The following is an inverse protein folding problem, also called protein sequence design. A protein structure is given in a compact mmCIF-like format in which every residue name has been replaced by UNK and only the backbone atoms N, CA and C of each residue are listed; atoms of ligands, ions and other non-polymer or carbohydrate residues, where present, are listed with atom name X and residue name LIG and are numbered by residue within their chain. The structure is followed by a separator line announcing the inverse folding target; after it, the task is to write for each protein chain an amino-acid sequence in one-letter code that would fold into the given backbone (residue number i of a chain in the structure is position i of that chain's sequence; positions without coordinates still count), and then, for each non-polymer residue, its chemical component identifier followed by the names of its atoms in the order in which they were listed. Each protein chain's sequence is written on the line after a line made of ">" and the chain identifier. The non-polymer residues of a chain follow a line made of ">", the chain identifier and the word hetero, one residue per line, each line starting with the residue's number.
data_IF_165066670545
#
_entry.id   IF_165066670545
#
_cell.length_a   1.000
_cell.length_b   1.000
_cell.length_c   1.000
_cell.angle_alpha   90.00
_cell.angle_beta   90.00
_cell.angle_gamma   90.00
#
_symmetry.space_group_name_H-M   'P 1'
#
loop_
_entity.id
_entity.type
_entity.pdbx_description
1 polymer ?
#
# COMPACT_ATOMS: atom_id res chain seq x y z
N UNK A 1 13.45 13.08 1.19
CA UNK A 1 12.39 13.98 1.13
C UNK A 1 12.61 15.21 0.12
N UNK A 2 13.76 15.78 0.17
CA UNK A 2 13.80 16.94 -0.25
C UNK A 2 13.82 16.45 -2.35
N UNK A 3 14.61 15.29 -2.71
CA UNK A 3 14.85 15.02 -3.87
C UNK A 3 13.22 14.23 -4.10
N UNK A 4 12.72 13.92 -3.38
CA UNK A 4 11.22 13.26 -3.66
C UNK A 4 10.10 14.67 -4.54
N UNK A 5 10.31 16.36 -3.83
CA UNK A 5 9.94 17.49 -3.72
C UNK A 5 10.24 17.60 -5.71
N UNK A 6 11.14 17.03 -5.93
CA UNK A 6 11.59 17.00 -7.68
C UNK A 6 11.05 16.21 -8.63
N UNK A 7 10.07 15.65 -7.91
CA UNK A 7 9.54 14.00 -8.38
C UNK A 7 8.13 13.74 -9.08
N UNK A 8 7.49 14.14 -10.08
CA UNK A 8 6.24 13.51 -10.41
C UNK A 8 5.81 12.48 -10.14
N UNK A 9 5.22 11.92 -8.56
CA UNK A 9 5.05 10.91 -7.91
C UNK A 9 3.25 10.45 -8.14
N UNK A 10 2.95 9.52 -8.64
CA UNK A 10 1.40 9.02 -8.72
C UNK A 10 1.03 9.05 -7.54
N UNK A 11 -0.42 9.20 -7.38
CA UNK A 11 -0.96 8.78 -6.55
C UNK A 11 -2.39 8.24 -6.66
N UNK A 12 -3.17 7.33 -6.47
CA UNK A 12 -4.21 6.66 -7.20
C UNK A 12 -5.32 7.50 -6.71
N UNK A 13 -5.78 7.96 -7.42
CA UNK A 13 -6.74 8.53 -7.51
C UNK A 13 -8.24 8.31 -6.37
N UNK A 14 -8.70 8.96 -5.23
CA UNK A 14 -9.72 9.05 -4.54
C UNK A 14 -9.33 8.11 -3.70
N UNK A 15 -8.16 7.67 -3.34
CA UNK A 15 -6.74 7.35 -2.10
C UNK A 15 -7.06 8.28 -1.02
N UNK A 16 -7.78 8.43 -0.18
CA UNK A 16 -7.71 9.19 1.22
C UNK A 16 -6.63 8.93 2.16
N UNK A 17 -5.96 7.37 1.83
CA UNK A 17 -4.33 7.16 2.48
C UNK A 17 -3.32 7.36 2.27
N UNK A 18 -3.29 7.89 0.82
CA UNK A 18 -2.14 8.18 0.16
C UNK A 18 -2.29 9.86 0.22
N UNK A 19 -3.39 10.23 -0.13
CA UNK A 19 -3.59 11.52 0.10
C UNK A 19 -3.00 12.40 1.36
N UNK A 20 -3.40 11.64 2.64
CA UNK A 20 -2.92 12.24 3.81
C UNK A 20 -1.69 11.73 3.95
N UNK A 21 -0.78 11.28 2.98
CA UNK A 21 0.26 10.28 3.16
C UNK A 21 1.07 12.12 2.79
N UNK A 22 1.02 12.42 1.48
CA UNK A 22 1.19 13.64 0.78
C UNK A 22 1.46 14.67 1.39
N UNK A 23 0.04 14.95 2.15
CA UNK A 23 -0.34 16.41 2.73
C UNK A 23 0.85 16.24 3.88
N UNK A 24 0.82 15.17 4.45
CA UNK A 24 2.05 15.07 5.56
C UNK A 24 3.14 15.42 5.07
N UNK A 25 3.65 15.12 4.00
CA UNK A 25 4.72 15.50 3.47
C UNK A 25 4.89 15.87 2.64
N UNK A 26 4.39 17.35 3.00
CA UNK A 26 4.19 18.78 1.96
C UNK A 26 4.84 18.31 0.34
N UNK A 27 4.70 17.08 -0.30
CA UNK A 27 4.63 16.75 -2.41
C UNK A 27 3.58 17.26 -2.05
N UNK A 28 3.57 17.32 -3.88
CA UNK A 28 2.31 17.68 -4.53
C UNK A 28 2.59 16.23 -5.30
N UNK A 29 1.54 15.36 -4.92
CA UNK A 29 0.76 13.89 -6.06
C UNK A 29 0.52 14.12 -7.07
N UNK A 30 0.72 13.57 -8.57
CA UNK A 30 -0.32 13.48 -9.68
C UNK A 30 -1.27 12.64 -9.45
N UNK A 31 -2.63 12.63 -9.42
CA UNK A 31 -4.08 11.50 -8.96
C UNK A 31 -4.09 11.39 -10.69
N UNK A 32 -4.04 9.63 -10.78
CA UNK A 32 -4.27 8.96 -11.73
C UNK A 32 -4.96 7.68 -11.28
N UNK A 33 -5.95 7.43 -12.25
CA UNK A 33 -6.49 5.55 -12.32
C UNK A 33 -5.60 4.92 -12.77
N UNK A 34 -5.37 3.64 -12.08
CA UNK A 34 -4.26 2.82 -12.38
C UNK A 34 -4.21 2.24 -13.74
N UNK A 35 -5.44 2.05 -14.44
CA UNK A 35 -4.71 1.98 -15.89
C UNK A 35 -4.38 3.16 -16.13
N UNK A 36 -3.95 4.11 -16.33
CA UNK A 36 -3.31 5.33 -17.25
C UNK A 36 -1.85 5.59 -16.77
N UNK A 37 -1.46 4.75 -14.87
CA UNK A 37 -0.28 4.80 -14.89
C UNK A 37 1.16 4.49 -15.85
N UNK A 38 0.84 3.71 -16.28
CA UNK A 38 1.93 3.19 -17.41
C UNK A 38 2.16 4.16 -18.43
N UNK A 39 0.83 4.65 -19.26
CA UNK A 39 1.46 5.48 -19.93
C UNK A 39 1.60 6.39 -19.75
N UNK A 40 1.52 7.51 -18.66
CA UNK A 40 2.05 8.40 -18.15
C UNK A 40 3.51 7.94 -17.27
N UNK A 41 3.92 7.17 -16.91
CA UNK A 41 5.43 6.74 -17.19
C UNK A 41 6.14 7.48 -18.14
N UNK A 42 5.25 6.59 -19.34
CA UNK A 42 6.05 6.22 -20.78
C UNK A 42 6.29 7.86 -21.16
N UNK A 43 5.11 8.81 -21.33
CA UNK A 43 5.07 9.90 -21.69
C UNK A 43 5.83 10.82 -21.20
N UNK A 44 6.10 10.27 -19.51
CA UNK A 44 6.93 11.57 -18.55
C UNK A 44 6.19 12.28 -17.98
N UNK A 45 4.78 11.86 -17.88
CA UNK A 45 3.53 12.58 -16.92
C UNK A 45 3.73 12.39 -15.94
N UNK A 46 4.03 11.24 -15.38
CA UNK A 46 4.74 11.17 -14.21
C UNK A 46 6.17 10.35 -13.99
N UNK A 47 7.12 10.36 -13.09
CA UNK A 47 8.30 9.71 -13.21
C UNK A 47 8.70 8.47 -11.97
N UNK A 48 7.81 8.53 -10.95
CA UNK A 48 7.41 7.99 -10.00
C UNK A 48 6.20 7.12 -9.26
N UNK A 49 6.16 6.07 -9.32
CA UNK A 49 5.46 5.04 -8.76
C UNK A 49 5.52 4.46 -7.42
N UNK A 50 4.54 4.31 -6.20
CA UNK A 50 4.56 3.46 -5.09
C UNK A 50 3.55 2.65 -5.32
N UNK A 51 4.05 0.94 -5.38
CA UNK A 51 3.70 -0.13 -5.84
C UNK A 51 4.41 -1.32 -4.96
N UNK A 52 3.93 -2.29 -4.67
CA UNK A 52 4.46 -3.44 -4.44
C UNK A 52 5.04 -4.27 -5.63
N UNK A 53 6.49 -4.68 -4.96
CA UNK A 53 7.39 -5.61 -5.77
C UNK A 53 6.44 -5.98 -6.94
N UNK A 54 5.51 -7.51 -7.13
CA UNK A 54 4.75 -8.23 -7.70
C UNK A 54 3.84 -6.94 -8.36
N UNK A 55 2.89 -5.78 -7.87
CA UNK A 55 2.66 -5.14 -8.91
C UNK A 55 3.51 -3.93 -9.97
N UNK A 56 4.58 -3.99 -9.77
CA UNK A 56 5.23 -3.07 -10.81
C UNK A 56 5.36 -4.13 -11.54
N UNK A 57 5.85 -5.45 -11.51
CA UNK A 57 6.04 -6.37 -12.41
C UNK A 57 4.47 -6.92 -13.26
N UNK A 58 4.02 -7.15 -12.53
CA UNK A 58 2.34 -7.55 -13.34
C UNK A 58 1.72 -6.51 -14.05
N UNK A 59 1.85 -4.93 -13.69
CA UNK A 59 1.77 -4.15 -14.47
C UNK A 59 2.53 -3.14 -15.23
N UNK A 60 3.57 -4.52 -15.76
CA UNK A 60 5.21 -3.57 -15.84
C UNK A 60 5.43 -2.52 -15.96
N UNK A 61 5.52 -1.62 -14.50
CA UNK A 61 5.90 -0.56 -14.36
C UNK A 61 7.38 -0.48 -14.16
N UNK A 62 7.91 -1.34 -14.27
CA UNK A 62 9.49 -1.51 -13.87
C UNK A 62 10.15 -1.23 -14.95
N UNK A 63 9.43 -1.16 -16.56
CA UNK A 63 10.22 -1.01 -17.64
C UNK A 63 10.48 0.50 -17.89
N UNK A 64 9.18 1.15 -17.46
CA UNK A 64 9.59 3.15 -17.44
C UNK A 64 9.97 3.43 -15.42
N UNK A 65 10.34 2.45 -14.63
CA UNK A 65 11.13 2.69 -13.71
C UNK A 65 12.28 2.15 -13.44
N UNK A 66 13.75 2.62 -13.50
CA UNK A 66 14.76 1.56 -14.15
C UNK A 66 15.52 1.48 -12.27
N UNK A 67 14.59 2.43 -11.38
CA UNK A 67 14.98 2.70 -9.67
C UNK A 67 14.48 2.14 -8.73
N UNK A 68 14.51 1.38 -7.96
CA UNK A 68 13.33 0.93 -6.53
C UNK A 68 14.15 1.53 -5.23
N UNK A 69 13.40 2.34 -4.58
CA UNK A 69 13.46 1.93 -3.11
C UNK A 69 13.04 1.05 -2.65
N UNK A 70 13.66 0.14 -1.79
CA UNK A 70 12.86 -1.19 -1.04
C UNK A 70 12.98 -0.62 0.14
N UNK A 71 11.78 0.45 0.22
CA UNK A 71 10.89 0.78 1.75
C UNK A 71 9.32 0.36 2.07
N UNK A 72 9.53 -0.50 2.85
CA UNK A 72 8.00 -0.27 3.38
C UNK A 72 7.04 0.70 3.95
N UNK A 73 6.73 1.29 2.53
CA UNK A 73 5.83 2.50 3.41
C UNK A 73 4.41 2.41 3.75
N UNK A 74 3.85 1.13 3.27
CA UNK A 74 2.38 0.83 3.59
C UNK A 74 1.72 -0.55 3.48
N UNK A 75 1.03 -0.89 4.07
CA UNK A 75 0.70 -2.33 3.42
C UNK A 75 -1.16 -2.59 2.60
N UNK A 76 -0.88 -2.80 1.61
CA UNK A 76 -2.09 -2.93 0.85
C UNK A 76 -3.11 -3.93 1.40
N UNK A 77 -4.34 -3.20 1.63
CA UNK A 77 -5.59 -3.97 2.16
C UNK A 77 -6.51 -4.21 0.76
N UNK A 78 -6.75 -5.50 0.81
CA UNK A 78 -7.76 -5.83 -0.02
C UNK A 78 -9.05 -6.84 0.49
N UNK A 79 -10.31 -6.51 0.19
CA UNK A 79 -11.50 -7.37 0.64
C UNK A 79 -11.97 -8.31 -0.53
N UNK A 80 -12.68 -9.65 0.06
CA UNK A 80 -13.70 -9.66 -0.98
C UNK A 80 -15.26 -9.41 -0.97
N UNK A 81 -15.56 -8.81 -1.42
CA UNK A 81 -17.34 -8.34 -1.48
C UNK A 81 -17.79 -8.83 -2.22
N UNK A 82 -19.36 -8.94 -1.46
CA UNK A 82 -20.58 -9.48 -2.02
C UNK A 82 -21.84 -8.36 -1.93
N UNK A 83 -22.28 -8.05 -2.91
CA UNK A 83 -23.58 -7.15 -2.44
C UNK A 83 -24.74 -8.11 -1.45
N UNK A 84 -24.73 -7.31 -0.74
CA UNK A 84 -26.08 -8.06 0.52
C UNK A 84 -26.86 -7.95 -0.37
N UNK A 85 -27.43 -7.53 -1.18
CA UNK A 85 -29.06 -7.70 -1.79
C UNK A 85 -28.75 -9.47 -2.63
N UNK A 86 -27.27 -9.83 -2.87
CA UNK A 86 -27.30 -10.84 -3.92
C UNK A 86 -27.58 -11.93 -2.95
N UNK A 87 -26.41 -11.74 -1.67
CA UNK A 87 -25.91 -12.50 -0.86
C UNK A 87 -26.97 -12.68 0.46
N UNK A 88 -28.47 -11.96 0.53
CA UNK A 88 -29.66 -12.36 1.35
C UNK A 88 -30.50 -13.13 0.18
N UNK A 89 -30.33 -13.20 -1.12
CA UNK A 89 -31.33 -14.09 -1.84
C UNK A 89 -30.86 -15.37 -1.93
N UNK A 90 -29.65 -15.99 -1.54
CA UNK A 90 -28.68 -16.93 -1.33
C UNK A 90 -29.60 -18.14 -0.10
N UNK A 91 -29.59 -19.14 -0.49
CA UNK A 91 -30.19 -19.96 0.76
C UNK A 91 -28.83 -20.08 1.42
N UNK A 92 -29.68 -20.71 3.33
CA UNK A 92 -28.64 -20.22 4.12
C UNK A 92 -27.29 -21.38 4.16
N UNK A 93 -27.21 -22.38 3.14
CA UNK A 93 -25.77 -23.34 3.10
C UNK A 93 -24.82 -22.52 2.21
N UNK A 94 -25.67 -22.22 1.09
CA UNK A 94 -24.76 -21.71 0.02
C UNK A 94 -24.21 -20.18 0.85
N UNK A 95 -24.98 -19.48 1.76
CA UNK A 95 -24.22 -18.17 2.45
C UNK A 95 -23.59 -18.77 3.03
N UNK A 96 -23.29 -19.98 4.08
CA UNK A 96 -22.39 -20.29 4.86
C UNK A 96 -20.62 -21.36 4.18
N UNK A 97 -21.43 -21.61 2.82
CA UNK A 97 -20.81 -21.94 2.08
C UNK A 97 -19.38 -20.75 1.29
N UNK A 98 -19.99 -19.82 0.83
CA UNK A 98 -20.06 -18.98 0.86
C UNK A 98 -18.51 -18.17 1.25
N UNK A 99 -18.98 -17.62 2.48
CA UNK A 99 -18.10 -17.10 4.00
C UNK A 99 -17.48 -18.08 3.93
N UNK A 100 -17.40 -19.53 4.09
CA UNK A 100 -15.89 -20.60 4.45
C UNK A 100 -15.38 -20.56 3.23
N UNK A 101 -15.59 -20.93 2.38
CA UNK A 101 -14.66 -20.69 0.95
C UNK A 101 -14.08 -19.41 0.69
N UNK A 102 -14.53 -17.73 1.01
CA UNK A 102 -14.00 -17.08 0.96
C UNK A 102 -13.05 -16.31 2.07
N UNK A 103 -13.32 -16.69 3.03
CA UNK A 103 -12.44 -16.92 4.13
C UNK A 103 -10.57 -17.64 3.65
N UNK A 104 -11.39 -18.91 3.34
CA UNK A 104 -10.18 -19.67 3.16
C UNK A 104 -9.37 -18.89 1.62
N UNK A 105 -10.05 -18.65 0.67
CA UNK A 105 -9.29 -18.38 -0.23
C UNK A 105 -8.68 -16.97 -0.12
N UNK A 106 -9.20 -15.83 1.19
CA UNK A 106 -8.59 -14.89 1.52
C UNK A 106 -7.47 -15.18 2.43
N UNK A 107 -7.57 -16.60 3.30
CA UNK A 107 -6.18 -16.96 3.60
C UNK A 107 -4.52 -16.78 2.74
N UNK A 108 -5.21 -17.77 1.97
CA UNK A 108 -4.05 -18.60 1.11
C UNK A 108 -4.29 -17.40 0.16
N UNK A 109 -4.57 -16.26 -0.03
CA UNK A 109 -4.29 -15.12 -1.61
C UNK A 109 -3.46 -14.46 -0.20
N UNK A 110 -3.46 -14.11 1.10
CA UNK A 110 -2.72 -13.35 1.94
C UNK A 110 -0.89 -14.31 1.88
N UNK A 111 -1.04 -15.52 1.84
CA UNK A 111 0.21 -16.52 2.00
C UNK A 111 1.14 -16.18 0.65
N UNK A 112 0.06 -16.29 -0.74
CA UNK A 112 1.09 -16.41 -1.63
C UNK A 112 1.16 -15.24 -2.36
N UNK A 113 0.50 -13.86 -1.77
CA UNK A 113 0.66 -12.42 -2.36
C UNK A 113 2.26 -12.25 -1.69
N UNK A 114 2.04 -12.28 -0.42
CA UNK A 114 3.66 -12.21 0.45
C UNK A 114 4.35 -13.34 0.11
N UNK A 115 4.81 -14.31 -0.51
CA UNK A 115 5.78 -14.85 -1.08
C UNK A 115 6.19 -14.44 -2.32
N UNK A 116 5.07 -14.38 -3.51
CA UNK A 116 5.20 -13.82 -4.67
C UNK A 116 6.02 -12.37 -4.58
N UNK A 117 5.79 -11.11 -3.56
CA UNK A 117 6.30 -10.09 -3.73
C UNK A 117 7.81 -10.50 -3.01
N UNK A 118 7.76 -10.99 -2.18
CA UNK A 118 9.34 -11.40 -1.73
C UNK A 118 10.02 -11.95 -3.16
N UNK A 119 9.72 -12.88 -3.83
CA UNK A 119 10.26 -13.36 -5.28
C UNK A 119 10.36 -12.54 -6.19
N UNK A 120 9.40 -11.30 -6.08
CA UNK A 120 9.75 -10.33 -7.33
C UNK A 120 10.81 -9.51 -7.15
N UNK A 121 11.18 -8.92 -5.94
CA UNK A 121 12.29 -8.78 -5.79
C UNK A 121 13.61 -8.97 -6.33
N UNK A 122 13.72 -10.35 -6.51
CA UNK A 122 14.81 -10.96 -7.25
C UNK A 122 14.65 -11.12 -9.02
N UNK A 123 13.34 -10.88 -9.61
CA UNK A 123 12.78 -10.79 -10.56
C UNK A 123 13.46 -9.55 -11.35
N UNK A 124 12.88 -8.51 -10.07
CA UNK A 124 13.21 -6.83 -10.82
C UNK A 124 14.55 -6.26 -10.81
N UNK A 125 15.37 -7.66 -10.34
CA UNK A 125 16.94 -7.30 -10.07
C UNK A 125 17.30 -7.70 -11.25
N UNK A 126 16.83 -9.35 -11.53
CA UNK A 126 17.58 -9.94 -12.99
C UNK A 126 16.94 -9.23 -14.14
N UNK A 127 15.78 -7.96 -14.21
CA UNK A 127 15.29 -6.99 -15.28
C UNK A 127 16.29 -6.11 -15.50
N UNK A 128 17.21 -5.90 -14.36
CA UNK A 128 18.14 -4.72 -14.48
C UNK A 128 17.59 -3.24 -13.30
N UNK A 129 16.53 -3.65 -12.88
CA UNK A 129 16.37 -2.47 -11.77
C UNK A 129 17.14 -3.02 -10.25
N UNK A 130 17.61 -1.45 -10.22
CA UNK A 130 18.45 -0.91 -9.33
C UNK A 130 18.14 -0.52 -7.62
N UNK A 131 18.23 -1.37 -7.02
CA UNK A 131 17.50 -0.90 -6.29
C UNK A 131 18.43 -0.04 -4.85
N UNK A 132 18.23 0.89 -4.27
CA UNK A 132 18.42 2.04 -3.40
C UNK A 132 18.47 1.36 -1.32
N UNK A 133 18.86 1.74 -0.84
CA UNK A 133 18.66 1.32 0.52
C UNK A 133 19.12 2.56 1.23
N UNK A 134 19.12 3.94 0.84
CA UNK A 134 20.18 4.81 1.29
C UNK A 134 19.30 6.09 2.36
N UNK A 135 17.46 5.24 1.84
CA UNK A 135 16.75 5.56 3.28
C UNK A 135 17.00 5.28 4.74
N UNK A 136 17.49 3.86 4.71
CA UNK A 136 17.84 3.38 6.18
C UNK A 136 18.46 4.38 7.32
N UNK A 137 19.28 5.18 6.72
CA UNK A 137 20.17 6.27 7.55
C UNK A 137 19.17 7.19 7.80
N UNK A 138 18.16 7.48 7.65
CA UNK A 138 16.49 8.02 7.85
C UNK A 138 15.68 8.03 8.14
N UNK A 139 15.52 6.07 8.45
CA UNK A 139 14.58 5.71 9.04
C UNK A 139 13.83 6.89 10.36
N UNK A 140 13.96 7.72 10.87
CA UNK A 140 13.36 8.27 11.71
C UNK A 140 12.33 9.41 11.28
N UNK A 141 12.65 9.98 10.26
CA UNK A 141 12.19 11.34 9.08
C UNK A 141 10.74 10.21 8.81
N UNK A 142 10.91 9.20 8.22
CA UNK A 142 9.78 8.21 7.48
C UNK A 142 8.80 7.84 8.29
N UNK A 143 9.31 7.49 9.83
CA UNK A 143 8.27 6.94 10.55
C UNK A 143 7.80 8.72 11.05
N UNK A 144 8.28 9.36 11.18
CA UNK A 144 7.82 10.57 12.02
C UNK A 144 6.76 11.27 10.57
N UNK A 145 6.94 10.81 9.45
CA UNK A 145 6.14 10.87 8.50
C UNK A 145 4.41 10.09 8.55
N UNK A 146 4.95 9.14 8.93
CA UNK A 146 3.67 8.03 8.99
C UNK A 146 3.02 8.85 10.33
N UNK A 147 3.90 9.28 11.04
CA UNK A 147 2.45 9.65 12.56
C UNK A 147 1.97 11.34 12.07
N UNK A 148 2.47 11.96 11.13
CA UNK A 148 2.07 12.90 10.77
C UNK A 148 0.70 12.96 9.45
N UNK A 149 0.74 11.57 8.88
CA UNK A 149 -0.26 11.01 8.13
C UNK A 149 -1.18 10.86 9.25
N UNK A 150 -0.95 9.63 10.10
CA UNK A 150 -1.83 9.17 11.09
C UNK A 150 -2.85 10.45 11.36
N UNK A 151 -2.36 11.38 11.81
CA UNK A 151 -2.98 12.68 12.62
C UNK A 151 -3.60 13.55 11.72
N UNK A 152 -3.11 13.31 10.13
CA UNK A 152 -4.31 14.02 9.77
C UNK A 152 -5.43 13.56 8.88
N UNK A 153 -5.21 12.06 8.81
CA UNK A 153 -6.35 11.24 9.02
C UNK A 153 -7.53 11.28 9.75
N UNK A 154 -6.91 11.19 11.50
CA UNK A 154 -7.67 11.61 12.37
C UNK A 154 -8.21 12.51 12.64
N UNK A 155 -8.02 14.25 11.95
CA UNK A 155 -8.36 15.16 11.83
C UNK A 155 -9.11 14.98 11.25
N UNK A 156 -9.21 14.68 10.04
CA UNK A 156 -10.60 14.63 8.91
C UNK A 156 -11.97 13.40 8.86
N UNK A 157 -12.22 13.07 10.34
CA UNK A 157 -12.70 12.11 10.25
C UNK A 157 -12.79 11.21 9.57
N UNK A 158 -11.64 10.85 8.65
CA UNK A 158 -12.03 9.35 7.59
C UNK A 158 -11.94 8.06 8.58
N UNK A 159 -11.03 7.72 9.89
CA UNK A 159 -11.37 6.76 10.62
C UNK A 159 -12.53 7.00 11.90
N UNK A 160 -13.46 6.33 12.00
CA UNK A 160 -13.94 6.62 13.46
C UNK A 160 -12.84 7.02 14.81
N UNK A 161 -12.94 7.78 15.78
CA UNK A 161 -11.74 8.03 16.66
C UNK A 161 -11.77 6.66 17.41
N UNK A 162 -12.92 6.15 17.99
CA UNK A 162 -12.94 4.83 18.35
C UNK A 162 -11.79 3.94 17.87
N UNK A 163 -12.44 3.43 16.73
CA UNK A 163 -11.61 2.06 16.10
C UNK A 163 -10.06 3.16 15.88
N UNK A 164 -9.65 3.78 15.99
CA UNK A 164 -8.22 4.45 15.81
C UNK A 164 -7.47 4.29 17.19
N UNK A 165 -8.27 4.30 18.10
CA UNK A 165 -7.57 4.16 19.25
C UNK A 165 -7.15 2.87 19.81
N UNK A 166 -8.74 1.79 19.40
CA UNK A 166 -8.52 0.67 20.08
C UNK A 166 -7.23 -0.14 19.12
N UNK A 167 -7.03 0.31 17.73
CA UNK A 167 -5.96 -0.24 16.76
C UNK A 167 -4.30 0.38 16.94
N UNK A 168 -4.19 1.69 17.79
CA UNK A 168 -3.36 2.44 18.63
C UNK A 168 -2.73 1.62 19.58
N UNK A 169 -4.05 1.18 21.14
CA UNK A 169 -3.93 0.70 22.08
C UNK A 169 -3.22 -1.05 21.58
N UNK A 170 -3.51 -1.61 20.34
CA UNK A 170 -3.55 -3.16 20.06
C UNK A 170 -2.07 -3.03 19.19
N UNK A 171 -1.26 -1.83 19.05
CA UNK A 171 -0.21 -1.98 17.83
C UNK A 171 0.81 -2.12 19.22
N UNK A 172 0.81 -1.00 20.18
CA UNK A 172 1.35 -0.26 21.58
C UNK A 172 1.67 -1.50 21.86
N UNK A 173 0.59 -2.59 22.26
CA UNK A 173 0.65 -3.70 23.54
C UNK A 173 0.95 -5.00 22.55
N UNK A 174 1.04 -4.75 21.14
CA UNK A 174 2.24 -5.97 20.32
C UNK A 174 2.99 -5.42 20.22
N UNK A 175 4.12 -4.27 19.90
CA UNK A 175 5.27 -3.63 20.62
C UNK A 175 5.88 -4.17 21.71
N UNK A 176 5.06 -3.53 22.61
CA UNK A 176 5.80 -3.96 24.21
C UNK A 176 6.20 -4.90 24.02
N UNK A 177 5.49 -6.64 23.60
CA UNK A 177 5.82 -7.76 23.80
C UNK A 177 6.94 -8.37 23.20
N UNK A 178 6.89 -7.87 21.82
CA UNK A 178 8.30 -7.95 21.04
C UNK A 178 9.56 -7.28 21.28
N UNK A 179 9.41 -6.17 22.33
CA UNK A 179 10.50 -5.45 22.91
C UNK A 179 10.81 -5.88 24.62
N UNK A 180 10.27 -6.69 24.98
CA UNK A 180 10.37 -7.31 26.01
C UNK A 180 11.03 -8.74 25.95
N UNK A 181 11.93 -9.18 24.71
CA UNK A 181 11.93 -10.72 24.71
C UNK A 181 14.23 -10.24 24.73
#
# INVERSE_FOLDING_TARGET
>A
LADMKKRRIWLWQGDPLGSAFFDASGLSPVPLPITEVYTSLSTGLIDTTIAPPLGAIALQWFTQTPYMTDIPIMDGIGGLIVSRRFFDTLPPDLQALLRRTGEAAGKRLISETRRDNAKSLAVLKQHGVTFTTEWKDKESDIFGLRDRAAAVLAREDYIPADIYDQARKALEAYRARKTGK
#
